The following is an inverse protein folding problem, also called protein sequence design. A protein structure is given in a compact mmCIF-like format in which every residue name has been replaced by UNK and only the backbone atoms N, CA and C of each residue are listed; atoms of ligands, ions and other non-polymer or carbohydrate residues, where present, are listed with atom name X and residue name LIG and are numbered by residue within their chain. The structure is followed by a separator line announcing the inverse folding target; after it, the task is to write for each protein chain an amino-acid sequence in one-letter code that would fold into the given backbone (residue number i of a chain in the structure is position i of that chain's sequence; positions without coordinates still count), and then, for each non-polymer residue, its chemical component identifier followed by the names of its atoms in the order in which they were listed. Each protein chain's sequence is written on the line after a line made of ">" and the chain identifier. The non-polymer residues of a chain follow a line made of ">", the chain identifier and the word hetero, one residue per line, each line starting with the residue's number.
data_IF_299769220131
#
_entry.id   IF_299769220131
#
_cell.length_a   1.000
_cell.length_b   1.000
_cell.length_c   1.000
_cell.angle_alpha   90.00
_cell.angle_beta   90.00
_cell.angle_gamma   90.00
#
_symmetry.space_group_name_H-M   'P 1'
#
loop_
_entity.id
_entity.type
_entity.pdbx_description
1 polymer ?
#
# COMPACT_ATOMS: atom_id res chain seq x y z
N UNK A 1 17.97 -20.70 -5.63
CA UNK A 1 16.73 -19.63 -5.02
C UNK A 1 17.63 -18.32 -4.90
N UNK A 2 17.32 -17.90 -6.44
CA UNK A 2 18.26 -17.21 -6.95
C UNK A 2 17.22 -16.03 -7.65
N UNK A 3 16.47 -15.87 -7.51
CA UNK A 3 15.07 -15.03 -8.44
C UNK A 3 14.71 -13.66 -7.90
N UNK A 4 15.93 -13.03 -7.14
CA UNK A 4 15.29 -11.52 -6.38
C UNK A 4 16.41 -10.77 -6.63
N UNK A 5 17.45 -10.59 -8.07
CA UNK A 5 18.67 -9.81 -8.36
C UNK A 5 18.49 -8.72 -9.08
N UNK A 6 16.77 -8.44 -9.60
CA UNK A 6 16.39 -7.52 -10.01
C UNK A 6 15.83 -6.92 -9.11
N UNK A 7 15.98 -5.29 -9.38
CA UNK A 7 14.97 -4.14 -8.36
C UNK A 7 13.84 -3.93 -9.81
N UNK A 8 12.42 -4.09 -9.16
CA UNK A 8 11.40 -3.57 -10.14
C UNK A 8 11.77 -2.18 -10.77
N UNK A 9 11.71 -2.21 -11.70
CA UNK A 9 11.65 -0.53 -12.59
C UNK A 9 10.70 0.48 -11.86
N UNK A 10 9.62 0.02 -11.11
CA UNK A 10 8.34 0.60 -10.73
C UNK A 10 7.82 -0.38 -9.22
N UNK A 11 7.75 0.99 -8.34
CA UNK A 11 7.43 0.39 -7.54
C UNK A 11 5.99 1.26 -6.50
N UNK A 12 4.89 0.54 -6.49
CA UNK A 12 3.77 1.40 -5.67
C UNK A 12 3.39 0.98 -4.42
N UNK A 13 3.24 1.50 -3.86
CA UNK A 13 2.89 1.21 -2.44
C UNK A 13 1.76 1.63 -2.09
N UNK A 14 0.51 1.18 -1.76
CA UNK A 14 -0.79 1.76 -1.63
C UNK A 14 -1.08 1.48 -0.16
N UNK A 15 -2.00 2.56 0.44
CA UNK A 15 -1.90 2.70 2.14
C UNK A 15 -3.99 2.97 1.87
N UNK A 16 -4.36 2.30 3.02
CA UNK A 16 -5.75 2.67 3.07
C UNK A 16 -5.72 3.99 4.13
N UNK A 17 -4.87 4.19 5.02
CA UNK A 17 -4.53 4.83 5.93
C UNK A 17 -4.14 6.21 5.36
N UNK A 18 -5.20 7.29 5.39
CA UNK A 18 -4.77 9.06 5.19
C UNK A 18 -3.97 9.25 6.34
N UNK A 19 -3.67 8.89 7.23
CA UNK A 19 -2.81 8.91 8.09
C UNK A 19 -1.74 8.69 7.71
N UNK A 20 -1.22 7.66 7.57
CA UNK A 20 -0.03 6.97 6.61
C UNK A 20 0.68 7.80 5.84
N UNK A 21 -0.18 8.27 4.61
CA UNK A 21 0.26 9.18 3.98
C UNK A 21 -0.10 10.87 4.40
N UNK A 22 -0.08 11.26 5.15
CA UNK A 22 0.27 12.55 5.51
C UNK A 22 1.64 12.30 6.29
N UNK A 23 1.65 11.04 7.32
CA UNK A 23 3.36 11.30 7.71
C UNK A 23 4.24 10.99 6.30
N UNK A 24 3.69 10.47 5.45
CA UNK A 24 4.67 10.48 4.29
C UNK A 24 5.15 11.75 3.39
N UNK A 25 3.61 12.75 3.68
CA UNK A 25 4.02 13.72 3.49
C UNK A 25 4.52 14.89 4.41
N UNK A 26 4.69 14.90 4.51
CA UNK A 26 4.91 15.33 6.26
C UNK A 26 6.44 15.59 6.35
N UNK A 27 6.93 16.53 7.48
CA UNK A 27 8.35 16.75 7.86
C UNK A 27 8.09 15.33 9.44
N UNK A 28 9.51 15.03 9.60
CA UNK A 28 9.43 13.61 10.14
C UNK A 28 9.29 14.58 11.80
N UNK A 29 9.81 15.56 12.22
CA UNK A 29 9.79 16.63 13.28
C UNK A 29 8.18 16.39 13.86
N UNK A 30 7.51 16.57 12.62
CA UNK A 30 6.20 17.25 13.40
C UNK A 30 5.46 15.85 14.31
N UNK A 31 6.32 14.32 14.08
CA UNK A 31 5.48 12.92 14.41
C UNK A 31 5.97 12.84 16.01
N UNK A 32 5.47 11.54 16.29
CA UNK A 32 5.78 11.28 17.54
C UNK A 32 7.38 10.54 16.99
N UNK A 33 7.88 10.19 18.28
CA UNK A 33 9.39 9.55 17.67
C UNK A 33 9.38 8.21 17.05
N UNK A 34 8.56 7.38 17.29
CA UNK A 34 8.30 5.85 16.53
C UNK A 34 8.08 6.58 14.76
N UNK A 35 7.02 7.25 14.87
CA UNK A 35 6.75 7.47 13.17
C UNK A 35 7.77 8.26 12.76
N UNK A 36 8.20 9.59 13.47
CA UNK A 36 9.69 10.24 12.86
C UNK A 36 10.87 9.63 12.68
N UNK A 37 11.13 8.27 13.26
CA UNK A 37 12.48 7.07 12.93
C UNK A 37 12.08 6.42 11.31
N UNK A 38 10.41 5.86 11.93
CA UNK A 38 10.57 4.86 10.56
C UNK A 38 10.15 5.69 9.33
N UNK A 39 8.93 6.16 9.27
CA UNK A 39 9.08 6.83 8.01
C UNK A 39 10.39 7.28 6.80
N UNK A 40 11.58 7.96 7.97
CA UNK A 40 12.74 8.54 6.80
C UNK A 40 13.28 7.40 6.11
N UNK A 41 13.25 6.17 7.33
CA UNK A 41 14.09 4.91 6.93
C UNK A 41 13.06 4.03 5.27
N UNK A 42 11.85 4.06 5.51
CA UNK A 42 11.23 3.19 4.84
C UNK A 42 11.00 4.64 3.72
N UNK A 43 10.72 5.54 3.13
CA UNK A 43 11.62 6.76 2.53
C UNK A 43 12.33 6.09 1.75
N UNK A 44 13.41 6.08 2.80
CA UNK A 44 14.88 6.07 2.34
C UNK A 44 15.36 4.63 1.71
N UNK A 45 14.69 3.54 2.02
CA UNK A 45 14.57 2.69 1.45
C UNK A 45 14.05 2.52 -0.10
N UNK A 46 13.17 3.33 0.14
CA UNK A 46 12.19 2.93 -1.32
C UNK A 46 12.28 4.02 -2.17
N UNK A 47 13.53 4.97 -2.60
CA UNK A 47 13.46 6.12 -3.02
C UNK A 47 12.52 6.63 -4.58
N UNK A 48 12.16 5.21 -5.07
CA UNK A 48 11.58 5.44 -6.50
C UNK A 48 9.93 5.33 -5.92
N UNK A 49 9.76 4.88 -4.94
CA UNK A 49 8.43 4.50 -4.82
C UNK A 49 7.41 5.41 -4.43
N UNK A 50 6.52 5.04 -5.56
CA UNK A 50 5.32 6.03 -5.60
C UNK A 50 3.88 5.42 -4.19
N UNK A 51 3.55 6.37 -3.52
CA UNK A 51 2.81 5.85 -2.61
C UNK A 51 1.41 6.65 -2.61
N UNK A 52 0.76 5.63 -2.51
CA UNK A 52 -0.58 5.76 -3.52
C UNK A 52 -1.85 5.43 -2.39
N UNK A 53 -3.34 6.13 -2.20
CA UNK A 53 -4.23 5.72 -1.57
C UNK A 53 -5.15 5.19 -2.24
N UNK A 54 -5.80 3.66 -1.31
CA UNK A 54 -6.47 2.96 -1.67
C UNK A 54 -7.39 2.32 -0.89
N UNK A 55 -9.08 2.35 -1.07
CA UNK A 55 -10.39 2.65 -0.13
C UNK A 55 -9.95 1.56 0.48
N UNK A 56 -10.17 1.26 1.47
CA UNK A 56 -10.11 -0.31 2.73
C UNK A 56 -11.05 -1.30 1.95
N UNK A 57 -12.49 -0.90 1.30
CA UNK A 57 -12.70 -1.70 0.57
C UNK A 57 -12.23 -2.63 -0.76
N UNK A 58 -10.64 -1.54 -1.00
CA UNK A 58 -9.94 -2.64 -2.22
C UNK A 58 -8.72 -2.93 -1.74
N UNK A 59 -8.21 -2.49 -0.14
CA UNK A 59 -7.68 -3.13 0.36
C UNK A 59 -7.17 -4.54 0.36
N UNK A 60 -6.53 -5.56 -0.23
CA UNK A 60 -6.43 -6.98 0.12
C UNK A 60 -6.30 -7.15 1.43
N UNK A 61 -5.19 -6.81 1.95
CA UNK A 61 -4.86 -6.82 3.36
C UNK A 61 -6.10 -7.04 4.53
N UNK A 62 -6.86 -6.09 4.65
CA UNK A 62 -8.01 -5.83 5.26
C UNK A 62 -8.96 -7.19 5.02
N UNK A 63 -8.80 -8.86 4.08
CA UNK A 63 -9.25 -9.70 4.09
C UNK A 63 -8.64 -10.24 5.39
N UNK A 64 -7.15 -10.29 5.40
CA UNK A 64 -6.75 -10.75 6.46
C UNK A 64 -7.12 -10.31 8.11
N UNK A 65 -6.51 -9.03 8.08
CA UNK A 65 -6.75 -8.64 9.37
C UNK A 65 -7.80 -8.17 10.24
N UNK A 66 -9.23 -8.29 9.37
CA UNK A 66 -10.54 -8.28 10.04
C UNK A 66 -10.87 -9.35 10.06
N UNK A 67 -9.91 -10.51 9.90
CA UNK A 67 -10.67 -12.28 10.48
C UNK A 67 -11.37 -12.94 9.25
N UNK A 68 -11.75 -12.62 7.72
CA UNK A 68 -12.00 -13.27 7.09
C UNK A 68 -12.03 -14.87 7.73
N UNK A 69 -12.68 -15.91 7.60
CA UNK A 69 -12.73 -16.75 7.45
C UNK A 69 -12.28 -17.92 6.25
N UNK A 70 -11.52 -19.35 7.00
CA UNK A 70 -10.83 -20.00 6.09
C UNK A 70 -11.68 -20.31 4.37
N UNK A 71 -12.68 -20.65 4.69
CA UNK A 71 -13.34 -20.54 3.28
C UNK A 71 -13.71 -19.10 2.86
N UNK A 72 -14.02 -17.96 3.39
CA UNK A 72 -14.48 -16.58 2.70
C UNK A 72 -12.99 -15.96 2.15
N UNK A 73 -11.82 -17.04 2.48
CA UNK A 73 -10.94 -16.01 2.04
C UNK A 73 -10.19 -16.84 1.06
N UNK A 74 -10.55 -18.46 0.97
CA UNK A 74 -10.12 -19.26 -0.26
C UNK A 74 -10.86 -18.61 -1.95
N UNK A 75 -12.46 -18.05 -1.28
CA UNK A 75 -13.34 -17.29 -2.38
C UNK A 75 -13.14 -15.80 -2.75
N UNK A 76 -12.31 -15.26 -2.20
CA UNK A 76 -11.61 -13.60 -2.10
C UNK A 76 -11.18 -13.41 -3.02
N UNK A 77 -11.70 -13.03 -4.00
CA UNK A 77 -10.79 -12.47 -5.76
C UNK A 77 -10.50 -11.06 -5.29
N UNK A 78 -10.50 -10.41 -4.24
CA UNK A 78 -9.67 -9.66 -3.67
C UNK A 78 -8.50 -9.36 -3.29
N UNK A 79 -8.45 -10.74 -2.13
CA UNK A 79 -7.30 -11.25 -1.25
C UNK A 79 -6.38 -12.08 -2.73
N UNK A 80 -6.93 -12.78 -3.48
CA UNK A 80 -5.96 -13.60 -4.28
C UNK A 80 -5.54 -12.67 -5.73
N UNK A 81 -6.22 -11.82 -5.82
CA UNK A 81 -5.75 -10.91 -7.43
C UNK A 81 -5.78 -9.24 -6.91
N UNK A 82 -6.02 -9.30 -6.02
CA UNK A 82 -5.88 -7.71 -5.79
C UNK A 82 -7.46 -6.93 -6.41
N UNK A 83 -7.42 -5.59 -6.19
CA UNK A 83 -8.49 -4.96 -6.71
C UNK A 83 -8.77 -5.07 -8.16
N UNK A 84 -9.69 -4.73 -9.05
CA UNK A 84 -9.93 -5.45 -10.09
C UNK A 84 -8.99 -3.86 -11.18
N UNK A 85 -9.19 -3.16 -10.54
CA UNK A 85 -8.25 -1.63 -10.85
C UNK A 85 -7.12 -1.86 -11.13
N UNK A 86 -6.57 -2.84 -10.24
CA UNK A 86 -4.94 -3.36 -10.46
C UNK A 86 -4.42 -3.82 -11.71
N UNK A 87 -5.11 -4.82 -12.33
CA UNK A 87 -5.14 -5.41 -13.49
C UNK A 87 -5.07 -4.26 -15.00
N UNK A 88 -5.61 -3.02 -14.78
CA UNK A 88 -6.00 -1.97 -16.04
C UNK A 88 -4.00 -1.35 -15.72
N UNK A 89 -4.10 -0.57 -17.37
CA UNK A 89 -3.05 0.34 -17.11
C UNK A 89 -2.68 1.25 -15.96
N UNK A 90 -1.45 1.48 -15.47
CA UNK A 90 -1.39 2.54 -14.21
C UNK A 90 -2.09 3.92 -14.45
N UNK A 91 -2.09 4.53 -15.81
CA UNK A 91 -2.91 5.72 -16.19
C UNK A 91 -4.35 5.56 -16.00
N UNK A 92 -4.62 3.96 -15.42
CA UNK A 92 -6.42 4.42 -15.48
C UNK A 92 -6.53 3.70 -13.90
N UNK A 93 -5.29 3.43 -12.76
CA UNK A 93 -5.86 3.36 -11.82
C UNK A 93 -6.25 5.24 -10.98
N UNK A 94 -7.28 4.27 -10.00
CA UNK A 94 -7.87 5.18 -9.47
C UNK A 94 -7.00 6.13 -8.62
N UNK A 95 -6.45 7.70 -9.24
CA UNK A 95 -5.51 8.42 -8.56
C UNK A 95 -6.41 9.43 -7.83
N UNK A 96 -6.62 9.32 -5.87
CA UNK A 96 -7.04 9.91 -5.38
C UNK A 96 -8.68 10.86 -5.24
N UNK A 97 -9.12 9.88 -3.97
CA UNK A 97 -10.22 10.70 -3.61
C UNK A 97 -10.33 10.52 -1.99
N UNK A 98 -9.62 11.35 -1.43
CA UNK A 98 -9.83 11.47 0.21
C UNK A 98 -11.46 11.57 0.68
N UNK A 99 -12.08 11.30 1.41
CA UNK A 99 -12.99 11.76 1.72
C UNK A 99 -13.11 12.60 2.88
#
# INVERSE_FOLDING_TARGET
>A
MDELSQQPEEMHFWFDSSAVLDWLKGHPSRWQTFVANRVPEMVNTFLQAQWHHVRSADNAVDCVIRGLAPEQLLESRLWWNGPSWLTLPTADWPMEVPE
#
